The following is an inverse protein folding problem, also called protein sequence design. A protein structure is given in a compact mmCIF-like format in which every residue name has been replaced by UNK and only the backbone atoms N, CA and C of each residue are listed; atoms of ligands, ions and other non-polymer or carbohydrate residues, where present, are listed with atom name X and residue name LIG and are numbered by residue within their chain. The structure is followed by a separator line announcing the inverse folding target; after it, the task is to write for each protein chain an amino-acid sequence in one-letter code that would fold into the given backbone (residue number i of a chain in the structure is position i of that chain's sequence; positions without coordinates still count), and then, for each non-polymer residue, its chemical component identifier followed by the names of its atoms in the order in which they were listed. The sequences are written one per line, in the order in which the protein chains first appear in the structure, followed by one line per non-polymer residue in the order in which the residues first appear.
data_IF_466521255510
#
_entry.id   IF_466521255510
#
_cell.length_a   1.000
_cell.length_b   1.000
_cell.length_c   1.000
_cell.angle_alpha   90.00
_cell.angle_beta   90.00
_cell.angle_gamma   90.00
#
_symmetry.space_group_name_H-M   'P 1'
#
loop_
_entity.id
_entity.type
_entity.pdbx_description
1 polymer ?
#
# COMPACT_ATOMS: atom_id res chain seq x y z
N UNK A 1 -50.22 -3.05 4.72
CA UNK A 1 -49.33 -2.40 3.99
C UNK A 1 -48.37 -1.61 4.64
N UNK A 2 -48.86 0.00 5.66
CA UNK A 2 -47.77 0.85 5.77
C UNK A 2 -47.09 0.19 6.77
N UNK A 3 -47.14 -0.51 7.43
CA UNK A 3 -46.05 -1.25 8.68
C UNK A 3 -45.06 -2.56 8.01
N UNK A 4 -45.23 -3.07 6.80
CA UNK A 4 -44.00 -3.49 5.77
C UNK A 4 -43.45 -3.00 5.27
N UNK A 5 -44.05 -1.70 4.66
CA UNK A 5 -42.83 -0.68 3.94
C UNK A 5 -42.24 -0.11 4.76
N UNK A 6 -42.24 0.65 6.36
CA UNK A 6 -41.18 0.88 7.53
C UNK A 6 -40.74 -0.39 8.03
N UNK A 7 -40.97 -1.70 7.58
CA UNK A 7 -40.15 -2.95 8.12
C UNK A 7 -39.05 -2.73 7.06
N UNK A 8 -39.13 -2.79 5.85
CA UNK A 8 -38.41 -2.91 4.28
C UNK A 8 -37.49 -1.48 4.45
N UNK A 9 -37.57 -0.71 5.12
CA UNK A 9 -37.20 0.60 4.80
C UNK A 9 -35.85 0.83 6.07
N UNK A 10 -36.29 -0.29 7.31
CA UNK A 10 -35.83 -0.14 8.36
C UNK A 10 -34.30 -1.33 8.17
N UNK A 11 -34.73 -1.84 7.57
CA UNK A 11 -34.42 -3.25 6.92
C UNK A 11 -33.16 -2.64 5.91
N UNK A 12 -33.61 -1.76 4.78
CA UNK A 12 -32.48 -0.68 3.89
C UNK A 12 -31.83 0.78 4.73
N UNK A 13 -32.05 0.18 5.80
CA UNK A 13 -30.50 0.62 6.82
C UNK A 13 -29.35 -0.57 6.63
N UNK A 14 -29.77 -0.99 5.34
CA UNK A 14 -28.12 -1.70 4.66
C UNK A 14 -26.70 -0.76 4.88
N UNK A 15 -26.30 -1.42 6.42
CA UNK A 15 -24.87 -0.77 6.27
C UNK A 15 -24.03 -0.37 4.95
N UNK A 16 -24.49 0.84 4.98
CA UNK A 16 -23.75 2.00 3.84
C UNK A 16 -22.08 1.70 4.69
N UNK A 17 -21.10 0.80 4.11
CA UNK A 17 -20.41 0.21 4.81
C UNK A 17 -19.13 1.64 5.00
N UNK A 18 -18.70 2.38 5.89
CA UNK A 18 -17.79 2.84 5.69
C UNK A 18 -16.38 2.21 4.80
N UNK A 19 -15.96 3.07 4.06
CA UNK A 19 -14.57 2.58 3.37
C UNK A 19 -13.51 3.63 4.08
N UNK A 20 -12.33 2.61 4.47
CA UNK A 20 -11.21 3.77 4.91
C UNK A 20 -11.05 4.77 3.43
N UNK A 21 -10.83 6.14 4.28
CA UNK A 21 -10.61 7.49 2.96
C UNK A 21 -8.92 7.75 3.13
N UNK A 22 -8.71 7.89 2.24
CA UNK A 22 -7.41 8.72 1.89
C UNK A 22 -7.93 10.39 1.29
N UNK A 23 -7.41 11.61 2.26
CA UNK A 23 -8.41 12.87 1.21
C UNK A 23 -6.99 13.79 1.39
N UNK A 24 -6.57 14.60 0.16
CA UNK A 24 -5.34 15.20 0.57
C UNK A 24 -5.38 16.44 0.91
N UNK A 25 -5.12 17.49 1.54
CA UNK A 25 -5.32 18.53 2.23
C UNK A 25 -5.65 20.07 1.08
N UNK A 26 -4.99 19.18 0.07
CA UNK A 26 -5.31 20.00 -0.78
C UNK A 26 -6.92 20.06 -1.36
N UNK A 27 -7.39 19.20 -0.98
CA UNK A 27 -9.09 19.43 -1.50
C UNK A 27 -10.22 20.36 -0.46
N UNK A 28 -9.34 20.49 0.44
CA UNK A 28 -10.23 21.33 1.73
C UNK A 28 -10.13 22.98 1.34
N UNK A 29 -11.25 23.70 0.39
CA UNK A 29 -10.96 24.80 0.06
C UNK A 29 -11.26 25.37 1.35
N UNK A 30 -10.67 26.95 1.34
CA UNK A 30 -10.61 27.84 1.84
C UNK A 30 -11.93 28.91 2.08
N UNK A 31 -12.77 28.79 0.70
CA UNK A 31 -14.09 29.39 0.92
C UNK A 31 -14.93 28.30 1.52
N UNK A 32 -15.42 27.00 1.80
CA UNK A 32 -15.92 26.26 2.06
C UNK A 32 -15.85 25.99 3.19
N UNK A 33 -16.96 25.03 4.17
CA UNK A 33 -17.30 23.87 5.24
C UNK A 33 -17.37 22.43 4.35
N UNK A 34 -15.86 21.87 4.49
CA UNK A 34 -16.10 20.57 3.85
C UNK A 34 -16.51 19.53 4.70
N UNK A 35 -17.78 18.97 4.33
CA UNK A 35 -18.26 17.51 5.00
C UNK A 35 -17.75 16.66 4.59
N UNK A 36 -17.20 15.38 5.32
CA UNK A 36 -16.32 14.17 5.02
C UNK A 36 -17.68 13.39 5.17
N UNK A 37 -18.68 13.11 3.84
CA UNK A 37 -19.13 12.10 3.71
C UNK A 37 -18.48 10.13 3.95
N UNK A 38 -19.30 9.48 4.51
CA UNK A 38 -18.74 7.76 4.42
C UNK A 38 -17.71 7.29 5.86
N UNK A 39 -17.88 8.21 6.87
CA UNK A 39 -17.15 7.88 7.94
C UNK A 39 -18.92 7.48 9.02
N UNK A 40 -17.96 6.63 9.99
CA UNK A 40 -19.12 5.98 11.07
C UNK A 40 -18.33 6.40 12.61
N UNK A 41 -18.95 6.42 13.36
CA UNK A 41 -18.71 6.28 14.99
C UNK A 41 -17.28 5.55 15.56
N UNK A 42 -17.21 5.79 16.06
CA UNK A 42 -15.66 4.91 16.30
C UNK A 42 -14.67 4.62 15.28
N UNK A 43 -14.88 5.63 14.41
CA UNK A 43 -13.59 5.51 13.16
C UNK A 43 -12.52 6.54 13.76
N UNK A 44 -11.23 6.27 13.45
CA UNK A 44 -9.96 7.25 13.75
C UNK A 44 -9.70 7.60 12.23
N UNK A 45 -9.32 9.12 12.97
CA UNK A 45 -8.54 10.12 11.70
C UNK A 45 -7.03 10.02 12.24
N UNK A 46 -6.35 10.07 11.65
CA UNK A 46 -5.02 10.46 11.51
C UNK A 46 -4.87 11.64 10.07
N UNK A 47 -3.33 11.76 10.69
CA UNK A 47 -2.56 13.12 9.78
C UNK A 47 -1.74 12.70 9.37
N UNK A 48 -1.36 12.60 7.99
CA UNK A 48 0.48 12.38 7.61
C UNK A 48 0.47 13.82 7.01
N UNK A 49 1.47 14.50 7.74
CA UNK A 49 1.80 15.25 6.47
C UNK A 49 3.12 16.06 7.06
N UNK A 50 3.87 16.51 6.01
CA UNK A 50 5.21 17.32 6.15
C UNK A 50 5.18 18.73 6.25
N UNK A 51 3.82 19.26 5.77
CA UNK A 51 3.70 20.54 5.84
C UNK A 51 4.11 21.26 7.07
N UNK A 52 4.07 22.59 7.27
CA UNK A 52 4.65 23.46 8.20
C UNK A 52 3.61 23.58 9.32
N UNK A 53 3.63 23.36 10.62
CA UNK A 53 2.21 23.49 11.69
C UNK A 53 1.63 24.65 11.35
N UNK A 54 2.09 26.08 10.91
CA UNK A 54 1.95 26.82 11.18
C UNK A 54 0.63 27.14 10.09
N UNK A 55 0.59 26.26 8.96
CA UNK A 55 -0.36 26.25 7.84
C UNK A 55 -1.01 25.27 8.22
N UNK A 56 -1.26 23.85 8.86
CA UNK A 56 -1.82 23.19 9.78
C UNK A 56 -2.79 23.54 11.14
N UNK A 57 -2.60 25.11 11.97
CA UNK A 57 -3.31 25.16 12.83
C UNK A 57 -4.46 25.25 12.11
N UNK A 58 -4.15 26.16 11.11
CA UNK A 58 -5.01 27.21 10.40
C UNK A 58 -6.22 26.38 9.92
N UNK A 59 -6.26 24.75 9.50
CA UNK A 59 -7.02 23.60 9.16
C UNK A 59 -7.65 23.29 10.68
N UNK A 60 -8.54 23.20 10.69
CA UNK A 60 -9.82 22.75 12.06
C UNK A 60 -10.58 21.50 11.49
N UNK A 61 -10.49 20.52 12.34
CA UNK A 61 -11.62 19.30 12.39
C UNK A 61 -12.91 19.58 13.39
N UNK A 62 -13.65 19.94 12.92
CA UNK A 62 -14.84 19.56 13.53
C UNK A 62 -15.59 17.94 13.60
N UNK A 63 -15.59 17.34 14.76
CA UNK A 63 -16.22 16.09 15.41
C UNK A 63 -17.20 15.89 16.07
N UNK A 64 -18.67 16.31 15.66
CA UNK A 64 -19.67 16.54 16.75
C UNK A 64 -19.54 18.07 17.36
N UNK A 65 -19.13 17.79 18.92
CA UNK A 65 -19.14 18.97 19.53
C UNK A 65 -17.40 19.27 19.67
N UNK A 66 -16.68 18.90 19.27
CA UNK A 66 -15.18 18.67 19.48
C UNK A 66 -14.44 19.29 18.15
N UNK A 67 -13.89 20.39 18.30
CA UNK A 67 -13.19 20.90 17.72
C UNK A 67 -11.84 21.21 17.23
N UNK A 68 -10.72 20.57 17.01
CA UNK A 68 -10.06 20.87 17.19
C UNK A 68 -9.15 20.79 15.77
N UNK A 69 -7.47 21.61 15.72
CA UNK A 69 -6.49 22.21 14.78
C UNK A 69 -5.82 20.82 14.56
N UNK A 70 -5.40 20.83 12.99
CA UNK A 70 -4.98 19.85 12.36
C UNK A 70 -3.37 19.12 13.05
N UNK A 71 -2.86 20.43 13.32
CA UNK A 71 -1.55 20.33 13.76
C UNK A 71 -1.33 19.12 15.28
N UNK A 72 -2.88 19.42 15.84
CA UNK A 72 -2.57 18.36 17.16
C UNK A 72 -2.24 17.03 16.73
N UNK A 73 -2.98 16.95 15.40
CA UNK A 73 -2.71 15.29 15.19
C UNK A 73 -1.27 14.82 14.20
N UNK A 74 -0.63 15.87 13.80
CA UNK A 74 0.36 15.76 12.91
C UNK A 74 1.94 15.45 13.66
N UNK A 75 1.55 14.90 15.08
CA UNK A 75 2.60 14.75 16.08
C UNK A 75 2.55 13.20 16.33
N UNK A 76 3.16 12.61 16.99
CA UNK A 76 3.86 11.17 17.70
C UNK A 76 3.25 11.25 19.09
N UNK A 77 2.80 10.36 20.17
CA UNK A 77 2.29 10.02 20.93
C UNK A 77 3.73 9.91 22.05
N UNK A 78 3.90 9.45 23.08
CA UNK A 78 4.93 9.30 23.76
C UNK A 78 5.40 7.65 23.37
N UNK A 79 4.84 6.96 22.92
CA UNK A 79 5.50 4.92 22.67
C UNK A 79 5.75 5.49 20.81
N UNK A 80 5.89 6.75 20.28
CA UNK A 80 6.31 6.44 19.07
C UNK A 80 4.79 6.51 18.15
N UNK A 81 3.62 5.72 18.59
CA UNK A 81 2.51 5.65 17.43
C UNK A 81 1.97 6.80 16.91
N UNK A 82 0.93 7.17 16.25
CA UNK A 82 0.34 8.19 15.27
C UNK A 82 -0.81 8.78 16.15
N UNK A 83 -1.18 9.84 16.73
CA UNK A 83 -2.11 10.79 17.12
C UNK A 83 -3.59 10.38 16.24
N UNK A 84 -4.32 10.28 16.62
CA UNK A 84 -5.06 9.82 15.98
C UNK A 84 -6.63 10.41 17.06
N UNK A 85 -7.82 10.93 16.00
CA UNK A 85 -8.97 11.39 16.77
C UNK A 85 -10.21 10.53 16.14
N UNK A 86 -10.79 10.02 17.33
CA UNK A 86 -11.92 8.83 17.53
C UNK A 86 -13.14 9.95 16.72
N UNK A 87 -13.76 9.50 15.13
CA UNK A 87 -15.14 9.90 14.81
C UNK A 87 -16.00 9.85 15.82
N UNK A 88 -16.79 10.96 15.80
CA UNK A 88 -17.93 10.72 16.95
C UNK A 88 -19.14 11.51 16.65
N UNK A 89 -19.89 11.24 15.70
CA UNK A 89 -21.03 12.09 14.66
C UNK A 89 -20.11 12.17 13.45
N UNK A 90 -20.84 13.71 12.75
CA UNK A 90 -20.32 14.31 12.01
C UNK A 90 -18.90 15.13 11.82
N UNK A 91 -18.29 14.79 10.75
CA UNK A 91 -17.37 15.16 10.26
C UNK A 91 -16.97 16.16 9.47
N UNK A 92 -16.55 17.81 9.99
CA UNK A 92 -16.68 18.65 9.23
C UNK A 92 -14.68 19.21 9.25
N UNK A 93 -14.60 19.85 7.85
CA UNK A 93 -13.37 20.41 7.56
C UNK A 93 -12.96 21.55 7.07
N UNK A 94 -12.61 22.33 8.42
CA UNK A 94 -12.41 23.73 7.21
C UNK A 94 -10.84 24.25 7.10
N UNK A 95 -10.62 25.59 6.99
CA UNK A 95 -9.21 26.21 6.82
C UNK A 95 -9.67 27.94 6.75
N UNK A 96 -8.66 28.21 7.16
CA UNK A 96 -8.55 29.92 6.79
C UNK A 96 -7.26 29.66 6.29
N UNK A 97 -6.64 29.37 5.84
CA UNK A 97 -5.32 29.54 4.99
C UNK A 97 -6.37 29.93 3.92
N UNK A 98 -5.15 30.56 2.77
CA UNK A 98 -6.05 31.29 1.26
C UNK A 98 -5.65 29.83 0.49
N UNK A 99 -6.40 30.02 -0.25
CA UNK A 99 -5.92 29.43 -1.64
C UNK A 99 -4.66 28.62 -2.14
N UNK A 100 -3.40 30.01 -2.20
CA UNK A 100 -2.54 29.60 -2.68
C UNK A 100 -2.00 28.64 -1.62
N UNK A 101 -1.85 28.73 -0.38
CA UNK A 101 -1.42 28.04 1.11
C UNK A 101 -1.86 26.33 0.72
N UNK A 102 -3.67 26.51 0.95
CA UNK A 102 -4.44 25.16 0.68
C UNK A 102 -3.81 24.20 -0.18
N UNK A 103 -3.10 24.63 -1.94
CA UNK A 103 -3.08 23.56 -2.34
C UNK A 103 -1.60 23.75 -2.61
N UNK A 104 -0.66 24.34 -1.99
CA UNK A 104 0.58 24.09 -1.77
C UNK A 104 0.96 23.05 -0.75
N UNK A 105 0.04 22.53 0.01
CA UNK A 105 -0.16 21.51 1.04
C UNK A 105 0.36 20.14 0.21
N UNK A 106 0.84 19.76 1.35
CA UNK A 106 1.38 17.76 0.60
C UNK A 106 0.80 16.94 1.28
N UNK A 107 0.31 17.10 2.75
CA UNK A 107 0.27 16.09 3.66
C UNK A 107 -1.74 15.42 3.44
N UNK A 108 -1.97 14.61 3.34
CA UNK A 108 -2.97 13.40 3.52
C UNK A 108 -4.09 13.35 4.76
N UNK A 109 -4.88 13.46 4.83
CA UNK A 109 -6.00 12.49 6.01
C UNK A 109 -6.26 11.18 5.91
N UNK A 110 -5.91 10.35 6.79
CA UNK A 110 -6.41 8.47 6.68
C UNK A 110 -7.37 8.64 7.61
N UNK A 111 -8.77 8.51 7.23
CA UNK A 111 -9.47 7.85 8.33
C UNK A 111 -9.85 6.33 8.21
N UNK A 112 -10.29 5.18 8.88
CA UNK A 112 -10.44 4.15 9.04
C UNK A 112 -11.45 3.88 8.96
N UNK A 113 -12.29 2.70 9.15
CA UNK A 113 -13.27 1.78 9.19
C UNK A 113 -13.74 1.91 10.84
N UNK A 114 -14.40 1.44 11.37
CA UNK A 114 -14.68 1.56 12.88
C UNK A 114 -14.53 -0.48 12.86
N UNK A 115 -14.43 -0.87 11.84
CA UNK A 115 -13.83 -2.20 12.35
C UNK A 115 -12.49 -2.45 12.64
N UNK A 116 -11.80 -1.38 11.33
CA UNK A 116 -9.99 -1.53 11.03
C UNK A 116 -10.08 -1.12 13.09
N UNK A 117 -10.17 0.41 13.42
CA UNK A 117 -9.96 1.33 14.83
C UNK A 117 -10.19 -0.13 16.07
N UNK A 118 -11.10 -1.29 15.98
CA UNK A 118 -11.34 -1.97 16.99
C UNK A 118 -10.78 -3.31 17.08
N UNK A 119 -9.95 -3.57 15.44
CA UNK A 119 -8.81 -4.42 15.55
C UNK A 119 -7.55 -4.38 15.91
N UNK A 120 -7.00 -5.72 17.09
CA UNK A 120 -6.53 -5.35 17.70
C UNK A 120 -4.79 -5.71 16.85
N UNK A 121 -5.32 -6.02 15.78
CA UNK A 121 -4.34 -6.53 14.70
C UNK A 121 -4.19 -5.19 13.60
N UNK A 122 -4.80 -4.71 13.55
CA UNK A 122 -4.78 -3.23 12.57
C UNK A 122 -3.83 -2.30 13.50
N UNK A 123 -3.37 -1.43 12.82
CA UNK A 123 -2.81 -0.45 12.77
C UNK A 123 -2.04 0.65 12.14
N UNK A 124 -1.70 1.80 12.29
CA UNK A 124 -1.16 2.82 11.57
C UNK A 124 0.12 3.23 11.83
N UNK A 125 0.69 3.66 10.82
CA UNK A 125 2.09 4.37 10.70
C UNK A 125 2.54 5.68 9.75
N UNK A 126 2.84 6.56 10.56
CA UNK A 126 2.57 7.94 9.72
C UNK A 126 4.45 8.12 9.34
N UNK A 127 5.13 8.01 8.29
CA UNK A 127 6.51 7.79 8.15
C UNK A 127 7.16 9.10 7.96
N UNK A 128 8.60 9.82 8.83
CA UNK A 128 8.56 11.03 8.92
C UNK A 128 10.06 11.34 9.02
N UNK A 129 10.46 9.73 10.09
CA UNK A 129 11.75 9.99 10.28
C UNK A 129 12.07 7.82 10.09
N UNK A 130 13.75 7.51 10.38
CA UNK A 130 13.72 6.12 10.42
C UNK A 130 12.90 5.85 12.15
N UNK A 131 12.24 4.94 11.62
CA UNK A 131 11.47 4.02 12.35
C UNK A 131 11.15 2.52 12.24
N UNK A 132 11.91 1.48 13.13
CA UNK A 132 11.39 0.10 12.93
C UNK A 132 10.59 -0.65 13.56
N UNK A 133 10.22 -1.62 13.20
CA UNK A 133 8.96 -1.73 14.19
C UNK A 133 8.45 -3.67 13.88
N UNK A 134 8.08 -3.81 15.01
CA UNK A 134 7.47 -5.39 15.19
C UNK A 134 6.36 -5.70 15.35
N UNK A 135 6.16 -6.82 14.58
CA UNK A 135 4.59 -8.08 14.81
C UNK A 135 4.99 -8.96 15.60
N UNK A 136 4.15 -9.07 16.41
CA UNK A 136 4.45 -10.82 17.46
C UNK A 136 3.67 -11.65 16.94
N UNK A 137 2.62 -11.70 15.91
CA UNK A 137 2.14 -12.91 15.26
C UNK A 137 0.29 -12.28 15.17
N UNK A 138 0.18 -13.67 14.52
CA UNK A 138 -1.39 -13.11 14.30
C UNK A 138 -1.78 -12.74 12.67
N UNK A 139 -3.19 -12.31 12.45
CA UNK A 139 -3.16 -11.62 11.40
C UNK A 139 -3.17 -9.56 11.52
N UNK A 140 -2.45 -9.34 10.72
CA UNK A 140 -1.92 -8.45 10.96
C UNK A 140 -2.15 -7.40 9.74
N UNK A 141 -2.73 -5.92 10.07
CA UNK A 141 -2.96 -5.10 8.58
C UNK A 141 -2.34 -3.89 9.33
N UNK A 142 -1.12 -3.42 8.22
CA UNK A 142 -0.28 -2.12 8.62
C UNK A 142 -0.43 -0.76 7.78
N UNK A 143 -1.22 0.00 7.93
CA UNK A 143 -1.06 1.27 7.21
C UNK A 143 0.36 2.08 7.06
N UNK A 144 0.64 2.36 5.87
CA UNK A 144 1.82 3.09 5.65
C UNK A 144 1.37 4.21 5.04
N UNK A 145 1.54 5.29 5.85
CA UNK A 145 1.52 6.93 5.46
C UNK A 145 2.52 7.52 5.15
N UNK A 146 3.19 7.63 3.87
CA UNK A 146 4.42 8.11 3.73
C UNK A 146 3.99 9.94 3.04
N UNK A 147 4.91 10.87 4.35
CA UNK A 147 5.13 12.04 4.25
C UNK A 147 5.60 12.66 3.13
N UNK A 148 5.82 13.94 2.88
CA UNK A 148 6.68 14.32 1.94
C UNK A 148 8.13 14.45 2.07
N UNK A 149 8.76 13.93 1.14
CA UNK A 149 10.48 14.59 1.12
C UNK A 149 10.54 15.86 1.54
N UNK A 150 11.44 15.38 2.89
CA UNK A 150 11.95 17.10 3.16
C UNK A 150 13.44 17.41 2.31
N UNK A 151 13.98 16.30 1.68
CA UNK A 151 15.26 16.20 1.24
C UNK A 151 14.75 16.98 -0.59
N UNK A 152 15.28 18.05 -0.83
CA UNK A 152 15.58 18.48 -2.32
C UNK A 152 16.50 17.64 -3.01
N UNK A 153 15.67 16.91 -3.40
CA UNK A 153 16.81 15.61 -4.56
C UNK A 153 15.75 16.09 -5.74
N UNK A 154 15.55 16.55 -6.77
CA UNK A 154 14.72 16.71 -7.85
C UNK A 154 15.46 15.76 -9.56
N UNK A 155 15.91 15.05 -8.67
CA UNK A 155 16.59 13.79 -9.70
C UNK A 155 15.57 12.65 -10.12
N UNK A 156 15.26 12.78 -11.65
CA UNK A 156 14.81 11.70 -12.42
C UNK A 156 13.47 11.65 -11.47
N UNK A 157 13.24 10.63 -11.45
CA UNK A 157 11.87 10.02 -11.17
C UNK A 157 11.82 9.70 -9.57
N UNK A 158 12.69 10.50 -8.69
CA UNK A 158 12.46 10.73 -7.50
C UNK A 158 11.03 10.57 -7.06
N UNK A 159 10.10 10.18 -6.41
CA UNK A 159 8.60 10.45 -6.00
C UNK A 159 8.52 11.51 -4.76
N UNK A 160 7.43 12.38 -5.19
CA UNK A 160 7.34 13.42 -3.55
C UNK A 160 7.33 13.17 -2.03
N UNK A 161 6.83 11.78 -2.40
CA UNK A 161 6.76 10.85 -1.20
C UNK A 161 7.31 9.51 -1.20
N UNK A 162 8.08 8.89 -0.15
CA UNK A 162 8.53 7.50 -0.50
C UNK A 162 8.77 7.24 1.03
N UNK A 163 8.79 5.53 0.85
CA UNK A 163 9.53 5.00 2.02
C UNK A 163 10.57 3.92 1.59
N UNK A 164 11.57 4.13 1.89
CA UNK A 164 12.54 3.08 2.34
C UNK A 164 12.31 2.22 2.95
N UNK A 165 12.68 0.83 2.87
CA UNK A 165 12.35 -0.14 2.93
C UNK A 165 13.50 -1.33 3.31
N UNK A 166 13.97 -1.97 4.47
CA UNK A 166 14.77 -1.91 5.00
C UNK A 166 14.66 -3.30 5.89
N UNK A 167 15.43 -3.94 6.18
CA UNK A 167 15.71 -5.29 7.50
C UNK A 167 14.23 -6.37 7.59
N UNK A 168 14.22 -6.31 6.01
CA UNK A 168 12.56 -6.96 5.96
C UNK A 168 12.77 -8.36 6.45
N UNK A 169 12.48 -9.10 7.97
CA UNK A 169 12.80 -10.48 8.37
C UNK A 169 11.12 -10.92 8.84
N UNK A 170 11.17 -11.96 8.12
CA UNK A 170 9.95 -13.19 8.67
C UNK A 170 10.35 -14.56 8.48
N UNK A 171 9.47 -15.36 8.66
CA UNK A 171 9.55 -17.03 8.09
C UNK A 171 8.80 -17.21 6.93
N UNK A 172 9.27 -17.98 6.50
CA UNK A 172 8.93 -19.11 5.29
C UNK A 172 6.95 -19.16 5.79
N UNK A 173 6.73 -19.31 6.83
CA UNK A 173 5.22 -20.00 7.43
C UNK A 173 4.36 -18.03 7.39
N UNK A 174 5.32 -17.12 7.31
CA UNK A 174 5.03 -16.00 7.36
C UNK A 174 4.44 -15.22 5.84
N UNK A 175 3.49 -15.51 5.76
CA UNK A 175 3.23 -14.76 4.16
C UNK A 175 2.96 -13.20 4.18
N UNK A 176 3.38 -12.62 3.77
CA UNK A 176 4.25 -11.04 3.90
C UNK A 176 4.01 -10.49 2.64
N UNK A 177 3.25 -9.26 2.64
CA UNK A 177 2.30 -8.90 1.22
C UNK A 177 2.13 -7.34 1.91
N UNK A 178 2.71 -7.07 0.61
CA UNK A 178 2.67 -5.38 0.57
C UNK A 178 1.62 -5.12 -1.09
N UNK A 179 0.31 -4.35 -0.42
CA UNK A 179 -0.63 -3.59 -1.23
C UNK A 179 -0.92 -2.37 -1.64
N UNK A 180 -1.41 -1.94 -2.64
CA UNK A 180 -1.43 -0.26 -3.03
C UNK A 180 -2.84 -0.32 -2.88
N UNK A 181 -3.32 1.40 -2.65
CA UNK A 181 -4.33 1.43 -2.74
C UNK A 181 -5.04 0.83 -1.32
N UNK A 182 -6.55 0.77 -0.96
CA UNK A 182 -7.26 -0.05 0.09
C UNK A 182 -7.32 -0.87 -0.12
N UNK A 183 -6.89 -2.10 0.40
CA UNK A 183 -7.06 -3.88 0.52
C UNK A 183 -8.92 -4.07 0.03
N UNK A 184 -9.04 -4.83 -0.76
CA UNK A 184 -10.69 -5.20 -1.55
C UNK A 184 -10.78 -5.82 -0.23
N UNK A 185 -11.91 -6.47 0.32
CA UNK A 185 -12.54 -6.94 1.26
C UNK A 185 -12.51 -8.70 0.60
N UNK A 186 -12.79 -8.74 -0.42
CA UNK A 186 -13.11 -10.01 -1.49
C UNK A 186 -11.55 -10.48 -1.48
N UNK A 187 -12.30 -12.00 -1.46
CA UNK A 187 -11.14 -12.88 -1.79
C UNK A 187 -10.60 -12.98 -3.09
N UNK A 188 -10.76 -12.23 -3.68
CA UNK A 188 -9.54 -11.40 -4.62
C UNK A 188 -8.35 -10.04 -4.59
N UNK A 189 -7.36 -10.22 -3.93
CA UNK A 189 -6.51 -9.83 -3.70
C UNK A 189 -5.82 -9.31 -4.83
N UNK A 190 -5.88 -8.03 -5.74
CA UNK A 190 -5.43 -8.06 -6.73
C UNK A 190 -4.58 -7.01 -6.98
N UNK A 191 -4.29 -6.19 -5.56
CA UNK A 191 -3.29 -5.39 -5.30
C UNK A 191 -2.12 -5.56 -4.58
N UNK A 192 -1.92 -6.55 -4.67
CA UNK A 192 -0.60 -6.78 -4.02
C UNK A 192 0.65 -6.62 -5.12
N UNK A 193 1.69 -5.68 -4.42
CA UNK A 193 2.94 -5.92 -5.54
C UNK A 193 4.15 -6.61 -5.02
N UNK A 194 3.91 -6.80 -3.75
CA UNK A 194 5.16 -7.45 -3.02
C UNK A 194 4.15 -8.86 -2.66
N UNK A 195 5.15 -9.88 -2.26
CA UNK A 195 4.87 -11.08 -1.39
C UNK A 195 5.95 -11.73 -1.47
N UNK A 196 6.04 -12.32 -0.20
CA UNK A 196 7.36 -13.24 0.81
C UNK A 196 6.56 -14.61 1.50
N UNK A 197 6.22 -15.64 1.13
CA UNK A 197 7.21 -16.13 0.24
C UNK A 197 5.99 -16.03 -1.25
N UNK A 198 6.91 -16.13 -2.40
CA UNK A 198 6.13 -16.13 -4.00
C UNK A 198 5.49 -17.83 -3.98
N UNK A 199 4.52 -17.92 -5.26
CA UNK A 199 4.19 -19.24 -5.67
C UNK A 199 4.68 -19.37 -7.50
N UNK A 200 5.51 -20.39 -7.81
CA UNK A 200 5.91 -20.67 -8.82
C UNK A 200 5.25 -21.75 -9.45
N UNK A 201 5.48 -21.78 -10.64
CA UNK A 201 4.48 -22.81 -11.65
C UNK A 201 5.39 -23.91 -12.16
N UNK A 202 5.57 -25.44 -12.30
CA UNK A 202 6.20 -25.80 -12.95
C UNK A 202 5.39 -26.83 -13.89
N UNK A 203 5.04 -26.64 -15.06
CA UNK A 203 3.59 -27.81 -15.60
C UNK A 203 2.46 -26.83 -14.81
N UNK A 204 1.77 -28.00 -13.80
CA UNK A 204 0.93 -28.30 -12.86
C UNK A 204 1.03 -28.31 -11.57
N UNK A 205 2.21 -28.31 -11.26
CA UNK A 205 2.57 -27.97 -10.02
C UNK A 205 3.21 -27.01 -9.20
N UNK A 206 2.68 -26.31 -8.12
CA UNK A 206 2.42 -25.38 -7.27
C UNK A 206 3.88 -25.32 -6.38
N UNK A 207 4.71 -24.43 -6.26
CA UNK A 207 6.11 -24.45 -5.30
C UNK A 207 6.04 -22.65 -4.56
N UNK A 208 6.17 -22.92 -3.72
CA UNK A 208 6.62 -21.88 -2.35
C UNK A 208 8.21 -21.43 -2.61
N UNK A 209 8.08 -20.26 -2.87
CA UNK A 209 9.79 -19.86 -3.05
C UNK A 209 9.79 -18.94 -1.80
N UNK A 210 10.66 -18.98 -0.81
CA UNK A 210 11.07 -18.23 -0.03
C UNK A 210 12.24 -17.63 0.07
N UNK A 211 12.44 -15.62 0.14
CA UNK A 211 13.52 -15.17 0.01
C UNK A 211 13.73 -14.76 1.45
N UNK A 212 15.10 -15.59 1.63
CA UNK A 212 15.80 -14.95 2.81
C UNK A 212 16.11 -13.37 2.82
N UNK A 213 17.21 -13.41 1.77
CA UNK A 213 17.24 -11.94 1.33
C UNK A 213 16.76 -10.89 0.19
N UNK A 214 16.02 -10.24 1.01
CA UNK A 214 15.01 -9.10 0.29
C UNK A 214 16.24 -7.84 0.56
N UNK A 215 16.50 -7.30 -1.10
CA UNK A 215 16.96 -5.67 -1.51
C UNK A 215 16.00 -4.70 -0.20
N UNK A 216 16.48 -3.91 -0.46
CA UNK A 216 15.98 -2.69 -0.24
C UNK A 216 15.06 -1.99 -1.02
N UNK A 217 13.91 -1.49 -0.32
CA UNK A 217 12.70 -1.63 -1.16
C UNK A 217 12.01 -0.18 -1.12
N UNK A 218 11.74 0.68 -1.88
CA UNK A 218 11.27 2.09 -2.61
C UNK A 218 9.55 1.99 -2.64
N UNK A 219 9.46 2.82 -1.57
CA UNK A 219 7.54 2.65 -2.42
C UNK A 219 7.25 4.14 -2.00
N UNK A 220 7.18 4.54 -3.20
CA UNK A 220 6.91 5.61 -4.11
C UNK A 220 5.11 5.94 -3.87
N UNK A 221 3.99 5.59 -2.82
CA UNK A 221 2.89 6.03 -2.71
C UNK A 221 2.23 6.54 -1.61
N UNK A 222 1.11 7.30 -1.84
CA UNK A 222 0.82 8.44 -0.78
C UNK A 222 0.23 7.02 0.65
N UNK A 223 -0.33 6.06 0.07
CA UNK A 223 -0.47 5.07 1.42
C UNK A 223 -0.26 3.79 0.85
N UNK A 224 0.14 2.64 1.17
CA UNK A 224 0.26 1.42 0.99
C UNK A 224 0.21 0.45 2.19
N UNK A 225 -0.47 -0.86 2.68
CA UNK A 225 -0.51 -1.68 3.24
C UNK A 225 0.37 -2.91 3.19
N UNK A 226 0.53 -3.38 4.37
CA UNK A 226 1.08 -4.60 4.95
C UNK A 226 0.37 -5.49 5.57
N UNK A 227 0.15 -6.75 4.76
CA UNK A 227 -0.18 -7.75 5.34
C UNK A 227 0.05 -9.10 5.55
N UNK A 228 -0.06 -9.44 6.48
CA UNK A 228 0.83 -10.80 7.29
C UNK A 228 -0.44 -11.61 8.24
N UNK A 229 0.50 -12.78 7.94
CA UNK A 229 0.08 -13.64 8.90
C UNK A 229 0.88 -14.53 9.39
N UNK A 230 1.06 -14.13 11.23
CA UNK A 230 2.43 -14.47 11.68
C UNK A 230 3.49 -12.95 11.85
N UNK A 231 4.83 -13.20 12.71
CA UNK A 231 5.49 -12.00 12.94
C UNK A 231 6.73 -11.70 11.95
N UNK A 232 7.30 -10.30 11.75
CA UNK A 232 7.85 -9.99 11.39
C UNK A 232 8.69 -8.50 11.63
N UNK A 233 9.78 -8.21 10.93
CA UNK A 233 10.10 -6.96 11.66
C UNK A 233 10.75 -6.06 10.07
N UNK A 234 10.08 -4.93 9.68
CA UNK A 234 10.51 -3.95 8.92
C UNK A 234 11.29 -2.59 9.68
N UNK A 235 12.00 -2.21 8.89
CA UNK A 235 12.59 -0.78 9.25
C UNK A 235 12.30 0.12 7.79
N UNK A 236 11.69 1.22 8.17
CA UNK A 236 11.09 2.33 7.37
C UNK A 236 11.67 3.49 7.80
N UNK A 237 12.64 4.53 6.47
CA UNK A 237 12.74 5.40 6.53
C UNK A 237 12.45 6.51 5.71
N UNK A 238 12.01 7.65 6.08
CA UNK A 238 11.45 8.58 4.55
C UNK A 238 12.81 9.40 4.13
N UNK A 239 13.34 8.59 3.32
CA UNK A 239 14.14 9.01 2.09
C UNK A 239 13.87 8.46 0.81
N UNK A 240 15.02 8.98 -0.26
CA UNK A 240 14.80 8.22 -1.40
C UNK A 240 16.58 7.83 -1.28
N UNK A 241 17.16 6.65 -2.12
CA UNK A 241 18.16 6.79 -2.44
C UNK A 241 18.25 6.28 -4.03
N UNK A 242 18.70 7.04 -4.56
CA UNK A 242 18.98 6.48 -6.10
C UNK A 242 19.24 5.02 -6.63
N UNK A 243 17.94 4.17 -7.15
CA UNK A 243 17.95 2.68 -7.24
C UNK A 243 18.09 2.52 -8.69
N UNK A 244 17.98 3.89 -9.94
CA UNK A 244 18.38 3.50 -11.21
C UNK A 244 18.70 2.52 -11.91
N UNK A 245 20.55 2.69 -10.91
CA UNK A 245 21.43 1.72 -11.73
C UNK A 245 21.49 0.82 -9.86
N UNK A 246 21.26 -0.47 -9.78
CA UNK A 246 21.41 -1.11 -8.93
C UNK A 246 21.87 -2.16 -8.67
N UNK A 247 22.36 -2.74 -8.03
CA UNK A 247 23.51 -4.28 -7.89
C UNK A 247 22.83 -4.99 -6.78
N UNK A 248 22.51 -5.99 -6.63
CA UNK A 248 21.72 -7.32 -5.83
C UNK A 248 23.24 -7.34 -5.14
N UNK A 249 22.97 -8.02 -3.43
CA UNK A 249 23.57 -8.23 -2.87
C UNK A 249 23.66 -9.48 -2.60
N UNK A 250 22.75 -10.50 -3.18
CA UNK A 250 23.13 -11.62 -2.97
C UNK A 250 22.54 -12.49 -3.90
N UNK A 251 22.48 -13.66 -4.11
CA UNK A 251 22.52 -14.49 -5.57
C UNK A 251 20.94 -15.12 -5.69
N UNK A 252 21.00 -15.31 -3.77
CA UNK A 252 19.12 -15.72 -3.91
C UNK A 252 18.38 -14.15 -3.01
N UNK A 253 17.83 -13.64 -4.18
CA UNK A 253 16.89 -12.44 -3.85
C UNK A 253 16.01 -11.89 -4.38
N UNK A 254 15.15 -11.12 -3.67
CA UNK A 254 14.27 -10.22 -4.35
C UNK A 254 14.29 -8.82 -3.97
N UNK A 255 13.25 -8.10 -4.91
CA UNK A 255 13.24 -6.58 -4.74
C UNK A 255 12.44 -6.18 -5.25
N UNK A 256 12.27 -4.77 -5.25
CA UNK A 256 11.16 -4.34 -6.18
C UNK A 256 11.52 -2.86 -6.95
N UNK A 257 10.95 -2.82 -7.99
CA UNK A 257 11.03 -1.62 -9.10
C UNK A 257 9.47 -1.03 -8.75
N UNK A 258 9.26 -0.02 -8.09
CA UNK A 258 7.66 0.77 -8.28
C UNK A 258 8.02 2.08 -8.94
N UNK A 259 6.87 2.62 -9.56
CA UNK A 259 6.61 3.92 -9.75
C UNK A 259 5.06 4.33 -10.10
N UNK A 260 4.77 5.29 -9.67
CA UNK A 260 3.46 5.71 -9.66
C UNK A 260 3.26 7.34 -10.24
N UNK A 261 3.81 7.65 -11.46
CA UNK A 261 4.30 8.68 -12.15
C UNK A 261 5.04 9.10 -12.79
N UNK A 262 6.35 9.89 -12.76
CA UNK A 262 7.52 9.78 -13.28
C UNK A 262 8.47 8.65 -13.19
N UNK A 263 9.26 8.35 -14.55
CA UNK A 263 9.93 6.79 -14.83
C UNK A 263 11.00 7.42 -15.63
N UNK A 264 12.06 6.77 -14.81
CA UNK A 264 13.53 6.72 -16.01
C UNK A 264 13.80 5.23 -15.98
N UNK A 265 14.84 4.91 -16.76
CA UNK A 265 15.02 3.75 -16.87
C UNK A 265 15.50 3.20 -15.59
N UNK A 266 15.62 1.84 -15.18
CA UNK A 266 15.90 1.32 -14.03
C UNK A 266 16.76 -0.15 -14.55
N UNK A 267 17.76 -0.40 -13.81
CA UNK A 267 18.60 -1.32 -14.33
C UNK A 267 18.66 -2.19 -13.09
N UNK A 268 19.08 -3.53 -12.77
CA UNK A 268 18.96 -4.47 -11.80
C UNK A 268 20.20 -5.37 -12.39
N UNK A 269 21.56 -5.32 -11.77
CA UNK A 269 22.42 -6.05 -12.29
C UNK A 269 22.55 -6.95 -11.33
N UNK A 270 22.27 -8.21 -11.80
CA UNK A 270 22.33 -9.58 -10.39
C UNK A 270 23.83 -9.97 -10.58
N UNK A 271 23.97 -10.71 -9.25
CA UNK A 271 25.29 -11.54 -8.63
C UNK A 271 24.86 -13.13 -9.13
N UNK A 272 24.65 -13.71 -10.04
CA UNK A 272 24.59 -14.88 -9.77
C UNK A 272 25.96 -15.94 -9.96
N UNK A 273 25.46 -16.96 -9.46
CA UNK A 273 26.67 -18.33 -9.01
C UNK A 273 26.76 -19.35 -9.89
N UNK A 274 28.19 -18.43 -10.00
CA UNK A 274 28.95 -19.45 -11.05
C UNK A 274 28.98 -20.92 -11.36
N UNK A 275 28.79 -21.36 -12.37
CA UNK A 275 28.70 -22.63 -12.51
C UNK A 275 27.02 -23.50 -11.97
N UNK A 276 26.48 -22.89 -11.48
CA UNK A 276 24.72 -22.94 -10.89
C UNK A 276 24.00 -22.97 -11.83
N UNK A 277 22.61 -23.89 -11.95
CA UNK A 277 21.58 -23.49 -13.03
C UNK A 277 20.58 -22.49 -11.41
N UNK A 278 19.46 -22.03 -12.05
CA UNK A 278 19.00 -21.48 -11.21
C UNK A 278 17.19 -20.76 -11.10
N UNK A 279 16.59 -19.92 -11.44
CA UNK A 279 15.93 -19.64 -11.80
C UNK A 279 15.32 -18.21 -11.15
N UNK A 280 14.65 -17.74 -12.40
CA UNK A 280 14.61 -15.74 -12.46
C UNK A 280 13.25 -14.97 -12.86
N UNK A 281 12.71 -14.22 -12.41
CA UNK A 281 11.75 -13.95 -13.01
C UNK A 281 11.00 -12.65 -12.48
N UNK A 282 10.37 -11.93 -13.12
CA UNK A 282 9.31 -10.96 -12.30
C UNK A 282 7.98 -11.39 -12.50
N UNK A 283 7.19 -11.21 -11.02
CA UNK A 283 5.60 -10.62 -10.98
C UNK A 283 5.59 -9.09 -11.40
N UNK A 284 4.48 -8.43 -11.98
CA UNK A 284 4.31 -6.78 -12.46
C UNK A 284 2.83 -6.95 -12.31
N UNK A 285 2.74 -6.10 -11.93
CA UNK A 285 1.35 -5.00 -11.99
C UNK A 285 1.07 -3.75 -12.84
N UNK A 286 -0.10 -3.49 -13.75
CA UNK A 286 0.48 -1.86 -14.22
C UNK A 286 -0.95 -1.46 -14.67
N UNK A 287 -0.92 -0.06 -14.46
CA UNK A 287 -1.87 0.83 -15.29
C UNK A 287 -1.35 1.49 -16.34
N UNK A 288 -1.23 0.95 -17.49
CA UNK A 288 0.26 2.26 -18.23
C UNK A 288 -0.99 3.18 -19.07
N UNK A 289 -0.36 4.01 -19.39
CA UNK A 289 -1.28 5.25 -19.74
C UNK A 289 -1.35 5.37 -21.36
N UNK A 290 -2.38 5.99 -21.98
CA UNK A 290 -2.41 5.25 -23.17
C UNK A 290 -1.57 5.79 -24.34
N UNK A 291 -0.58 5.21 -25.18
CA UNK A 291 0.43 5.78 -25.91
C UNK A 291 2.10 5.55 -25.32
N UNK A 292 1.76 5.01 -23.87
CA UNK A 292 3.01 4.73 -23.45
C UNK A 292 3.83 3.23 -23.88
N UNK A 293 4.34 3.37 -23.65
CA UNK A 293 4.70 1.58 -23.58
C UNK A 293 5.97 1.43 -22.29
N UNK A 294 6.07 0.29 -21.84
CA UNK A 294 7.24 0.07 -20.82
C UNK A 294 7.63 -1.18 -20.98
N UNK A 295 8.88 -1.51 -21.04
CA UNK A 295 9.56 -2.66 -21.55
C UNK A 295 10.03 -3.20 -20.28
N UNK A 296 9.61 -4.45 -20.03
CA UNK A 296 10.48 -5.12 -18.77
C UNK A 296 11.32 -6.79 -18.97
N UNK A 297 12.80 -6.57 -19.37
CA UNK A 297 13.80 -7.52 -20.36
C UNK A 297 14.53 -7.93 -18.99
N UNK A 298 14.33 -9.17 -19.15
CA UNK A 298 15.43 -10.34 -17.82
C UNK A 298 16.24 -11.10 -18.69
N UNK A 299 17.33 -10.58 -19.08
CA UNK A 299 18.83 -11.51 -19.28
C UNK A 299 19.05 -12.52 -18.35
N UNK A 300 19.36 -13.42 -18.67
CA UNK A 300 20.22 -14.66 -18.37
C UNK A 300 20.87 -15.88 -19.76
N UNK A 301 22.02 -16.49 -19.13
CA UNK A 301 22.40 -17.12 -19.99
C UNK A 301 22.07 -18.01 -21.39
N UNK A 302 20.65 -18.16 -21.72
CA UNK A 302 20.09 -18.35 -22.95
C UNK A 302 19.55 -17.57 -23.69
N UNK A 303 19.79 -16.25 -23.04
CA UNK A 303 19.06 -15.08 -23.77
C UNK A 303 18.34 -14.01 -22.84
N UNK A 304 17.23 -13.60 -23.66
CA UNK A 304 16.38 -11.86 -22.70
C UNK A 304 14.87 -12.67 -23.25
N UNK A 305 14.50 -12.60 -21.61
CA UNK A 305 13.14 -13.36 -21.66
C UNK A 305 12.17 -11.92 -21.49
N UNK A 306 11.27 -11.37 -22.38
CA UNK A 306 10.58 -9.94 -21.88
C UNK A 306 9.25 -9.90 -22.10
N UNK A 307 8.43 -8.53 -22.02
CA UNK A 307 7.56 -8.17 -22.18
C UNK A 307 7.06 -6.76 -22.72
N UNK A 308 6.08 -6.22 -22.63
CA UNK A 308 5.95 -4.96 -23.02
C UNK A 308 4.34 -4.67 -22.93
N UNK A 309 4.15 -3.46 -21.94
CA UNK A 309 2.94 -3.13 -21.71
C UNK A 309 2.88 -1.81 -22.47
N UNK A 310 1.79 -2.28 -23.06
CA UNK A 310 1.05 -0.62 -23.91
C UNK A 310 -0.34 -0.49 -23.55
N UNK A 311 -0.72 0.27 -22.87
CA UNK A 311 -2.20 1.05 -22.65
C UNK A 311 -3.11 -0.24 -21.88
N UNK A 312 -2.32 -1.13 -21.25
CA UNK A 312 -2.60 -2.89 -20.40
C UNK A 312 -2.80 -2.29 -19.29
N UNK A 313 -4.00 -2.76 -18.45
CA UNK A 313 -4.32 -2.88 -16.81
C UNK A 313 -3.66 -4.73 -17.01
N UNK A 314 -2.81 -5.03 -16.03
CA UNK A 314 -2.36 -5.95 -15.71
C UNK A 314 -2.32 -6.38 -13.65
N UNK A 315 -2.68 -7.07 -13.17
CA UNK A 315 -2.92 -7.45 -12.24
C UNK A 315 -2.06 -8.83 -11.78
N UNK A 316 -1.38 -9.07 -11.16
CA UNK A 316 0.11 -9.80 -10.61
C UNK A 316 0.03 -10.88 -11.69
N UNK A 317 0.08 -10.19 -12.82
CA UNK A 317 0.81 -11.45 -13.75
C UNK A 317 2.37 -11.70 -14.08
N UNK A 318 3.16 -12.70 -14.60
CA UNK A 318 4.26 -12.98 -14.54
C UNK A 318 4.94 -14.04 -15.58
N UNK A 319 6.64 -13.57 -15.41
CA UNK A 319 6.95 -14.42 -16.11
C UNK A 319 8.57 -14.57 -15.69
N UNK A 320 8.72 -16.10 -15.87
CA UNK A 320 10.15 -16.44 -15.46
C UNK A 320 11.18 -17.38 -16.31
N UNK A 321 12.62 -18.22 -16.13
CA UNK A 321 13.19 -18.54 -16.71
C UNK A 321 13.67 -19.58 -16.20
N UNK A 322 13.98 -20.74 -16.44
CA UNK A 322 14.75 -21.66 -15.68
C UNK A 322 16.72 -21.61 -15.27
N UNK A 323 17.07 -20.26 -15.20
CA UNK A 323 18.12 -19.62 -15.26
C UNK A 323 18.01 -18.54 -14.29
N UNK A 324 19.82 -18.45 -13.80
CA UNK A 324 19.81 -17.06 -13.00
C UNK A 324 19.76 -15.84 -13.75
N UNK A 325 19.14 -14.94 -13.47
CA UNK A 325 19.05 -13.54 -13.87
C UNK A 325 21.18 -13.07 -14.00
N UNK A 326 21.03 -12.24 -15.08
CA UNK A 326 22.56 -11.54 -15.23
C UNK A 326 22.31 -10.15 -15.44
N UNK A 327 20.63 -9.61 -15.74
CA UNK A 327 20.56 -8.07 -15.62
C UNK A 327 18.74 -8.04 -15.64
N UNK A 328 17.91 -7.08 -15.15
CA UNK A 328 16.63 -7.03 -15.61
C UNK A 328 16.91 -5.60 -15.62
N UNK A 329 15.91 -5.30 -16.67
CA UNK A 329 16.06 -3.37 -17.58
C UNK A 329 14.84 -3.06 -17.77
N UNK A 330 14.21 -1.93 -17.06
CA UNK A 330 12.96 -1.77 -17.36
C UNK A 330 13.32 -0.09 -17.89
N UNK A 331 12.37 -0.39 -18.94
CA UNK A 331 12.60 1.03 -20.06
C UNK A 331 11.06 1.33 -20.21
N UNK A 332 11.10 2.72 -20.50
CA UNK A 332 9.80 3.28 -21.04
C UNK A 332 9.79 4.37 -22.20
N UNK A 333 8.88 4.36 -22.66
CA UNK A 333 9.18 5.37 -24.54
C UNK A 333 8.41 6.71 -23.92
N UNK A 334 7.95 7.18 -22.68
CA UNK A 334 7.58 8.10 -21.98
C UNK A 334 7.98 8.85 -20.40
N UNK A 335 8.21 9.66 -20.33
CA UNK A 335 8.71 9.71 -18.53
C UNK A 335 7.45 9.66 -18.29
N UNK A 336 6.04 9.20 -18.32
CA UNK A 336 4.92 9.56 -17.41
C UNK A 336 4.12 8.42 -17.62
N UNK A 337 4.71 7.01 -17.49
CA UNK A 337 3.96 6.02 -18.59
C UNK A 337 2.89 5.07 -17.68
N UNK A 338 2.58 5.81 -16.16
CA UNK A 338 1.69 5.68 -15.50
C UNK A 338 2.28 5.17 -14.49
N UNK A 339 1.54 3.79 -13.98
CA UNK A 339 1.74 3.04 -12.83
C UNK A 339 2.39 1.62 -13.04
N UNK A 340 3.15 1.31 -12.49
CA UNK A 340 4.23 0.15 -12.76
C UNK A 340 4.58 -0.41 -11.15
N UNK A 341 4.15 -1.98 -10.95
CA UNK A 341 5.01 -2.55 -9.58
C UNK A 341 5.40 -3.83 -10.38
N UNK A 342 6.90 -4.24 -9.97
CA UNK A 342 7.39 -5.07 -10.61
C UNK A 342 8.23 -5.78 -9.01
N UNK A 343 7.92 -6.62 -8.64
CA UNK A 343 8.56 -7.60 -7.86
C UNK A 343 9.93 -8.47 -8.64
N UNK A 344 11.16 -8.51 -8.68
CA UNK A 344 12.00 -9.63 -9.23
C UNK A 344 12.63 -10.14 -8.30
N UNK A 345 12.95 -11.44 -8.56
CA UNK A 345 13.66 -12.34 -8.20
C UNK A 345 15.01 -13.08 -9.09
N UNK A 346 16.01 -13.76 -8.35
CA UNK A 346 16.31 -14.87 -8.43
C UNK A 346 16.69 -15.87 -7.52
N UNK A 347 17.19 -16.84 -8.03
CA UNK A 347 17.53 -18.31 -7.16
C UNK A 347 18.32 -18.90 -7.95
N UNK A 348 19.78 -19.13 -7.34
CA UNK A 348 20.64 -20.51 -7.38
C UNK A 348 20.53 -21.48 -7.09
N UNK A 349 20.34 -22.67 -7.52
CA UNK A 349 20.20 -23.84 -7.44
C UNK A 349 18.67 -24.44 -7.91
N UNK A 350 18.01 -25.86 -7.63
CA UNK A 350 16.81 -26.09 -8.21
C UNK A 350 15.59 -25.61 -7.35
N UNK A 351 14.23 -25.68 -7.36
CA UNK A 351 13.41 -24.57 -7.00
C UNK A 351 12.70 -25.97 -6.34
N UNK A 352 13.08 -27.12 -5.95
CA UNK A 352 12.62 -28.44 -5.05
C UNK A 352 13.29 -28.06 -3.77
N UNK A 353 12.29 -28.28 -2.67
CA UNK A 353 12.47 -27.83 -1.38
C UNK A 353 13.66 -28.63 -0.56
N UNK A 354 14.52 -27.60 -0.35
CA UNK A 354 15.51 -28.14 0.32
C UNK A 354 14.96 -27.95 2.36
N UNK A 355 14.75 -29.62 2.21
CA UNK A 355 14.12 -29.35 3.98
C UNK A 355 15.34 -28.78 4.74
N UNK A 356 15.47 -27.46 5.08
CA UNK A 356 16.15 -27.00 5.77
C UNK A 356 16.09 -27.00 7.17
N UNK A 357 15.83 -27.46 8.77
CA UNK A 357 15.20 -27.01 9.90
C UNK A 357 15.11 -25.80 10.14
N UNK A 358 13.99 -25.19 10.72
CA UNK A 358 14.07 -24.01 11.15
C UNK A 358 15.16 -23.36 11.68
N UNK A 359 15.60 -22.33 11.77
CA UNK A 359 16.41 -21.22 12.28
C UNK A 359 16.25 -20.69 13.75
N UNK A 360 16.32 -21.40 14.81
CA UNK A 360 15.89 -20.41 15.88
C UNK A 360 16.56 -18.91 15.94
N UNK A 361 15.10 -18.28 15.48
CA UNK A 361 15.67 -16.56 15.61
C UNK A 361 15.64 -16.02 17.36
N UNK A 362 16.56 -15.79 17.92
CA UNK A 362 16.53 -15.31 18.84
C UNK A 362 15.32 -13.65 19.68
N UNK A 363 14.35 -14.10 20.12
CA UNK A 363 13.34 -13.48 20.73
C UNK A 363 13.91 -12.95 21.97
N UNK A 364 14.42 -11.80 21.83
CA UNK A 364 14.35 -10.78 23.29
C UNK A 364 12.66 -10.29 23.44
N UNK A 365 12.79 -11.23 24.72
CA UNK A 365 11.17 -10.98 25.13
C UNK A 365 11.24 -9.99 26.49
N UNK A 366 10.45 -9.10 26.02
CA UNK A 366 9.67 -7.98 26.52
C UNK A 366 8.28 -8.24 26.93
N UNK A 367 7.86 -9.32 28.46
CA UNK A 367 7.09 -10.00 28.56
C UNK A 367 5.64 -9.38 28.20
N UNK A 368 4.46 -9.91 27.77
CA UNK A 368 3.35 -9.71 27.83
C UNK A 368 2.49 -11.06 27.47
N UNK A 369 1.39 -10.53 28.15
CA UNK A 369 0.03 -11.87 28.17
C UNK A 369 -0.88 -12.46 26.96
N UNK A 370 -1.67 -13.05 27.18
CA UNK A 370 -1.92 -13.88 25.58
C UNK A 370 -3.28 -13.02 24.88
N UNK A 371 -3.29 -12.79 23.75
CA UNK A 371 -4.59 -12.16 22.56
C UNK A 371 -5.08 -13.38 21.93
N UNK A 372 -6.30 -13.24 21.71
CA UNK A 372 -6.85 -14.04 21.59
C UNK A 372 -7.18 -14.07 19.46
N UNK A 373 -6.83 -15.08 18.92
CA UNK A 373 -6.70 -15.16 17.28
C UNK A 373 -8.23 -14.43 16.88
N UNK A 374 -8.18 -13.30 15.78
CA UNK A 374 -9.02 -13.00 15.30
C UNK A 374 -8.85 -13.28 13.86
N UNK A 375 -9.67 -13.03 13.22
CA UNK A 375 -9.35 -13.30 11.14
C UNK A 375 -9.65 -11.89 10.99
N UNK A 376 -8.72 -12.15 9.68
CA UNK A 376 -8.48 -10.84 8.97
C UNK A 376 -9.97 -9.46 8.83
N UNK A 377 -10.35 -9.05 9.03
CA UNK A 377 -11.52 -8.04 9.31
C UNK A 377 -11.14 -7.15 7.71
N UNK A 378 -11.68 -7.12 6.71
CA UNK A 378 -11.78 -6.09 5.33
C UNK A 378 -13.66 -6.04 5.69
N UNK A 379 -13.55 -4.09 4.93
CA UNK A 379 -14.59 -3.42 5.03
C UNK A 379 -15.69 -4.15 3.90
N UNK A 380 -16.84 -4.84 3.57
CA UNK A 380 -17.89 -5.22 2.67
C UNK A 380 -18.17 -4.53 1.82
N UNK A 381 -17.90 -5.04 0.65
CA UNK A 381 -18.81 -4.30 -0.66
C UNK A 381 -18.11 -2.83 -0.98
N UNK A 382 -17.82 -3.35 -2.77
CA UNK A 382 -17.69 -2.34 -4.06
C UNK A 382 -16.88 -1.62 -3.25
N UNK A 383 -15.72 -1.19 -3.85
CA UNK A 383 -14.48 0.09 -4.14
C UNK A 383 -15.15 0.75 -4.75
N UNK A 384 -15.19 2.27 -4.06
CA UNK A 384 -15.10 3.99 -5.01
C UNK A 384 -14.70 3.43 -6.07
N UNK A 385 -14.34 3.23 -7.27
CA UNK A 385 -13.77 3.95 -8.64
C UNK A 385 -15.26 4.85 -8.78
N UNK A 386 -14.39 6.23 -9.23
CA UNK A 386 -14.88 7.30 -9.64
C UNK A 386 -15.64 7.06 -11.05
N UNK A 387 -17.11 6.34 -11.19
CA UNK A 387 -17.55 6.63 -12.41
C UNK A 387 -18.90 6.88 -11.95
N UNK A 388 -19.43 7.97 -12.80
CA UNK A 388 -20.36 8.85 -13.45
C UNK A 388 -21.58 8.44 -12.97
N UNK A 389 -22.63 9.05 -11.96
CA UNK A 389 -24.08 8.89 -12.02
C UNK A 389 -24.69 8.40 -12.87
N UNK A 390 -25.28 7.01 -12.56
CA UNK A 390 -26.00 6.57 -13.13
C UNK A 390 -27.25 5.87 -12.57
N UNK A 391 -27.79 5.74 -11.35
CA UNK A 391 -28.59 4.67 -10.61
C UNK A 391 -29.78 6.03 -10.19
N UNK A 392 -29.99 7.28 -10.35
CA UNK A 392 -31.15 7.99 -9.86
C UNK A 392 -31.88 7.89 -10.90
N UNK A 393 -32.33 7.37 -12.20
CA UNK A 393 -32.99 7.12 -12.57
C UNK A 393 -34.26 5.57 -12.37
N UNK A 394 -33.94 4.93 -11.84
CA UNK A 394 -34.76 3.95 -12.07
C UNK A 394 -35.52 3.91 -10.88
N UNK A 395 -35.31 4.88 -10.06
CA UNK A 395 -36.70 5.01 -8.40
C UNK A 395 -37.41 6.25 -9.30
N UNK A 396 -37.49 6.71 -10.23
CA UNK A 396 -38.11 7.48 -10.66
C UNK A 396 -39.86 6.77 -11.31
N UNK A 397 -39.04 5.88 -12.07
CA UNK A 397 -40.01 5.10 -13.14
C UNK A 397 -40.66 4.30 -11.88
N UNK A 398 -40.20 3.23 -11.00
CA UNK A 398 -41.11 2.82 -9.80
C UNK A 398 -42.58 3.46 -9.62
N UNK A 399 -41.90 4.38 -9.05
CA UNK A 399 -42.82 5.61 -8.88
C UNK A 399 -44.02 5.91 -9.43
N UNK A 400 -43.49 6.37 -10.64
CA UNK A 400 -44.60 6.68 -11.79
C UNK A 400 -45.88 5.27 -12.15
N UNK A 401 -45.30 4.07 -11.93
CA UNK A 401 -46.11 3.00 -12.33
C UNK A 401 -46.90 2.46 -10.89
N UNK A 402 -46.72 3.18 -9.89
CA UNK A 402 -47.60 2.62 -8.50
C UNK A 402 -48.40 3.75 -7.77
N UNK A 403 -48.92 4.73 -8.95
CA UNK A 403 -50.40 5.24 -8.90
C UNK A 403 -51.22 5.20 -9.61
#
# INVERSE_FOLDING_TARGET
MSQLIFLSLALWISSAGAYPQLLPLTKFSSSDLSFVNGTENGALLFVASADNNKYLRNIKITNGVTTITMDHLNDVNRDGTPKSLEINGDLYISTANNETITKSLTGNIYITTRAQAKDPGFSVIVVKHAYSFYRDGGYTTVVILNTQLQQDNTKGDQPSKVTYVTDIQHSPNTPLHFQWGIPPSDAIITNIFYGNPVSLYNGSDRYQVFFEHVEPIQIGLDCWYITAKGPFVISLDSKYVDDRNYKTTASNTTGIILSNGQFENHFVDFQPEMGKKGTSGVFYSSVINPNSNVGIYLEAGTGIDSTILNGTIEARSSFYTSEQATRLTVNTTTPLPGSIYIQYFTISGDIYPLTDPPRNFATTTVGQTPVPTSAPIFPTTQGSSFIFRAQSLILLFVFVFLF
#
